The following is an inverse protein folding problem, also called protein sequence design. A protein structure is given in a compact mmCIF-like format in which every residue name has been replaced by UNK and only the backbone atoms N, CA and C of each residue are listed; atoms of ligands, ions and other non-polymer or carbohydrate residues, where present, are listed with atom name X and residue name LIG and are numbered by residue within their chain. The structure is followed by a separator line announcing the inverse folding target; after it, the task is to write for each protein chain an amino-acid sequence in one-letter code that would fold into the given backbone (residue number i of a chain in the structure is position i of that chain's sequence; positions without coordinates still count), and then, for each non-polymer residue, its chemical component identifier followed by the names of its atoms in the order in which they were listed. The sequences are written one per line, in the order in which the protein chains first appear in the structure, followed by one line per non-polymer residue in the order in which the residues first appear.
data_IF_781452740198
#
_entry.id   IF_781452740198
#
_cell.length_a   1.000
_cell.length_b   1.000
_cell.length_c   1.000
_cell.angle_alpha   90.00
_cell.angle_beta   90.00
_cell.angle_gamma   90.00
#
_symmetry.space_group_name_H-M   'P 1'
#
loop_
_entity.id
_entity.type
_entity.pdbx_description
1 polymer ?
#
# COMPACT_ATOMS: atom_id res chain seq x y z
N UNK A 1 23.88 -33.34 29.11
CA UNK A 1 24.21 -32.84 28.34
C UNK A 1 25.45 -32.43 28.49
N UNK A 2 26.60 -32.61 27.42
CA UNK A 2 27.95 -32.24 27.53
C UNK A 2 28.05 -30.68 27.62
N UNK A 3 29.47 -30.61 28.68
CA UNK A 3 30.12 -29.29 29.28
C UNK A 3 29.86 -28.18 27.70
N UNK A 4 30.53 -29.21 26.69
CA UNK A 4 30.21 -28.12 25.34
C UNK A 4 28.97 -27.79 25.64
N UNK A 5 27.76 -28.23 25.35
CA UNK A 5 26.34 -28.12 25.00
C UNK A 5 26.12 -26.81 25.82
N UNK A 6 26.17 -26.85 27.16
CA UNK A 6 25.95 -26.09 28.40
C UNK A 6 26.95 -24.50 27.86
N UNK A 7 28.08 -24.79 27.74
CA UNK A 7 28.93 -23.57 27.26
C UNK A 7 28.51 -22.90 25.36
N UNK A 8 28.23 -23.75 24.79
CA UNK A 8 27.28 -23.06 23.64
C UNK A 8 26.20 -22.43 23.94
N UNK A 9 25.18 -23.01 24.79
CA UNK A 9 23.94 -22.33 24.80
C UNK A 9 23.80 -20.91 25.64
N UNK A 10 24.84 -21.00 27.01
CA UNK A 10 24.97 -19.73 27.73
C UNK A 10 26.09 -18.48 26.78
N UNK A 11 26.51 -18.80 26.19
CA UNK A 11 27.51 -17.59 25.11
C UNK A 11 25.91 -17.19 23.98
N UNK A 12 25.66 -18.25 23.42
CA UNK A 12 24.45 -17.95 22.67
C UNK A 12 23.32 -17.33 23.10
N UNK A 13 22.75 -17.62 24.73
CA UNK A 13 22.15 -16.17 25.45
C UNK A 13 22.77 -15.16 25.82
N UNK A 14 23.44 -15.11 25.60
CA UNK A 14 24.50 -13.68 25.98
C UNK A 14 24.49 -12.94 24.65
N UNK A 15 24.98 -13.68 23.38
CA UNK A 15 25.47 -12.59 22.59
C UNK A 15 23.45 -12.58 22.25
N UNK A 16 22.55 -13.33 22.39
CA UNK A 16 21.36 -12.89 22.06
C UNK A 16 20.59 -11.07 22.73
N UNK A 17 20.85 -11.63 24.06
CA UNK A 17 20.55 -10.93 25.33
C UNK A 17 21.26 -9.19 24.66
N UNK A 18 22.90 -9.24 24.29
CA UNK A 18 23.60 -8.13 23.48
C UNK A 18 22.61 -7.44 22.30
N UNK A 19 22.05 -8.27 21.35
CA UNK A 19 21.77 -8.09 20.24
C UNK A 19 20.12 -7.27 20.35
N UNK A 20 19.76 -7.94 21.68
CA UNK A 20 18.41 -7.07 21.85
C UNK A 20 18.36 -6.26 22.53
N UNK A 21 19.50 -5.93 23.46
CA UNK A 21 19.84 -4.33 24.05
C UNK A 21 20.44 -3.19 22.93
N UNK A 22 21.09 -3.93 22.11
CA UNK A 22 21.42 -3.00 20.96
C UNK A 22 20.30 -3.01 19.79
N UNK A 23 19.19 -3.73 19.65
CA UNK A 23 18.29 -3.21 18.94
C UNK A 23 16.95 -2.07 19.73
N UNK A 24 17.15 -2.66 20.72
CA UNK A 24 16.49 -1.79 21.66
C UNK A 24 17.05 0.10 21.91
N UNK A 25 18.56 -0.01 22.03
CA UNK A 25 19.19 0.66 22.20
C UNK A 25 18.64 2.33 21.08
N UNK A 26 19.26 1.24 19.62
CA UNK A 26 18.44 1.33 18.00
C UNK A 26 17.20 2.01 18.12
N UNK A 27 16.52 1.33 18.29
CA UNK A 27 14.41 1.65 18.43
C UNK A 27 14.53 3.54 19.31
N UNK A 28 15.39 2.70 20.45
CA UNK A 28 15.28 4.10 21.60
C UNK A 28 16.11 5.47 20.75
N UNK A 29 17.03 5.60 19.93
CA UNK A 29 17.59 6.51 19.03
C UNK A 29 16.50 7.21 18.24
N UNK A 30 16.18 5.93 17.55
CA UNK A 30 14.82 6.87 16.66
C UNK A 30 13.73 7.14 17.44
N UNK A 31 13.19 6.71 18.35
CA UNK A 31 12.42 7.63 19.08
C UNK A 31 12.56 8.89 19.44
N UNK A 32 14.04 8.90 19.91
CA UNK A 32 14.30 10.39 20.35
C UNK A 32 14.66 11.43 19.18
N UNK A 33 14.20 10.72 17.59
CA UNK A 33 14.41 11.89 16.73
C UNK A 33 16.24 11.72 16.16
N UNK A 34 16.85 11.31 16.68
CA UNK A 34 18.44 10.98 16.21
C UNK A 34 18.38 10.64 15.14
N UNK A 35 17.51 10.02 13.77
CA UNK A 35 17.12 9.79 12.75
C UNK A 35 16.17 10.83 11.92
N UNK A 36 15.88 11.95 12.30
CA UNK A 36 15.02 13.05 12.35
C UNK A 36 13.97 12.83 12.88
N UNK A 37 13.04 13.88 13.24
CA UNK A 37 11.82 14.21 13.56
C UNK A 37 10.63 13.11 13.54
N UNK A 38 10.22 12.35 14.00
CA UNK A 38 8.64 11.86 14.13
C UNK A 38 7.80 12.82 13.74
N UNK A 39 6.59 12.53 13.05
CA UNK A 39 5.21 13.41 13.43
C UNK A 39 4.96 12.82 14.54
N UNK A 40 4.37 14.22 15.23
CA UNK A 40 3.67 14.14 16.70
C UNK A 40 2.19 13.85 16.30
N UNK A 41 1.08 13.08 17.18
CA UNK A 41 -0.25 12.68 16.81
C UNK A 41 -0.82 13.42 16.78
N UNK A 42 -0.54 14.76 16.81
CA UNK A 42 -1.19 16.37 16.49
C UNK A 42 -1.27 16.29 14.97
N UNK A 43 0.12 16.12 14.35
CA UNK A 43 0.06 16.17 12.73
C UNK A 43 -0.47 15.08 12.27
N UNK A 44 -0.68 13.90 13.04
CA UNK A 44 -1.04 12.32 12.45
C UNK A 44 -2.00 12.25 12.42
N UNK A 45 -3.09 13.22 13.17
CA UNK A 45 -4.67 13.51 12.73
C UNK A 45 -5.04 14.27 11.58
N UNK A 46 -4.14 15.21 11.27
CA UNK A 46 -4.44 15.99 10.00
C UNK A 46 -3.90 16.06 8.66
N UNK A 47 -3.98 14.46 8.59
CA UNK A 47 -3.32 13.98 7.26
C UNK A 47 -4.15 14.74 5.89
N UNK A 48 -3.36 15.57 5.69
CA UNK A 48 -4.68 16.50 4.16
C UNK A 48 -3.38 16.13 3.17
N UNK A 49 -4.63 15.97 1.94
CA UNK A 49 -3.48 15.78 1.22
C UNK A 49 -4.43 16.74 -0.37
N UNK A 50 -3.72 17.47 -0.90
CA UNK A 50 -3.48 17.99 -2.45
C UNK A 50 -4.58 16.99 -2.83
N UNK A 51 -5.74 17.31 -3.45
CA UNK A 51 -6.64 17.52 -4.09
C UNK A 51 -7.05 18.07 -5.43
N UNK A 52 -7.38 17.34 -6.30
CA UNK A 52 -8.16 17.93 -7.94
C UNK A 52 -9.13 18.78 -7.73
N UNK A 53 -9.30 19.69 -7.90
CA UNK A 53 -10.34 20.27 -8.61
C UNK A 53 -11.87 19.85 -9.34
N UNK A 54 -12.88 19.32 -9.57
CA UNK A 54 -12.76 18.60 -10.18
C UNK A 54 -14.34 19.30 -11.15
N UNK A 55 -14.18 19.60 -12.64
CA UNK A 55 -14.74 20.64 -13.06
C UNK A 55 -16.50 19.66 -13.98
N UNK A 56 -17.29 20.00 -12.74
CA UNK A 56 -18.95 19.29 -13.66
C UNK A 56 -19.93 20.00 -14.37
N UNK A 57 -20.24 19.06 -14.98
CA UNK A 57 -21.90 19.42 -15.28
C UNK A 57 -23.07 19.09 -14.56
N UNK A 58 -24.17 19.96 -15.16
CA UNK A 58 -25.03 20.20 -14.44
C UNK A 58 -25.33 19.33 -13.68
N UNK A 59 -25.39 17.79 -14.80
CA UNK A 59 -25.92 16.38 -14.37
C UNK A 59 -24.68 15.87 -13.25
N UNK A 60 -24.31 16.70 -12.68
CA UNK A 60 -22.90 15.68 -12.21
C UNK A 60 -21.96 14.43 -12.22
N UNK A 61 -21.67 15.09 -13.94
CA UNK A 61 -20.84 14.13 -15.30
C UNK A 61 -19.36 15.15 -15.42
N UNK A 62 -18.69 14.39 -14.73
CA UNK A 62 -17.29 14.51 -14.65
C UNK A 62 -16.84 15.05 -16.20
N UNK A 63 -16.49 16.23 -16.37
CA UNK A 63 -16.17 17.15 -18.00
C UNK A 63 -14.67 17.47 -18.14
N UNK A 64 -13.98 17.88 -16.62
CA UNK A 64 -12.69 18.18 -16.35
C UNK A 64 -11.83 18.22 -15.17
N UNK A 65 -10.74 18.60 -15.05
CA UNK A 65 -9.85 18.69 -14.02
C UNK A 65 -8.57 19.37 -13.76
N UNK A 66 -8.87 20.21 -12.32
CA UNK A 66 -7.66 21.50 -12.55
C UNK A 66 -6.84 20.74 -10.94
N UNK A 67 -5.66 21.08 -11.72
CA UNK A 67 -4.97 20.05 -10.42
C UNK A 67 -3.23 20.19 -10.61
N UNK A 68 -2.45 20.64 -9.40
CA UNK A 68 -1.12 19.86 -9.23
C UNK A 68 -0.74 18.72 -9.36
N UNK A 69 -1.58 17.83 -8.61
CA UNK A 69 -1.75 16.71 -8.47
C UNK A 69 -2.74 15.61 -8.84
N UNK A 70 -3.06 14.84 -9.67
CA UNK A 70 -4.19 14.07 -10.20
C UNK A 70 -4.58 13.07 -8.91
N UNK A 71 -5.37 14.01 -7.89
CA UNK A 71 -6.01 13.34 -6.85
C UNK A 71 -7.36 13.44 -6.37
N UNK A 72 -8.09 12.36 -6.58
CA UNK A 72 -9.71 12.24 -6.16
C UNK A 72 -9.89 11.82 -4.82
N UNK A 73 -10.21 12.40 -3.68
CA UNK A 73 -10.44 11.10 -2.51
C UNK A 73 -11.87 10.70 -2.11
N UNK A 74 -11.71 9.22 -2.31
CA UNK A 74 -12.72 9.13 -2.22
C UNK A 74 -13.34 8.51 -0.08
N UNK A 75 -14.59 8.57 0.60
CA UNK A 75 -14.36 8.36 1.47
C UNK A 75 -14.87 6.79 1.97
N UNK A 76 -14.63 6.03 3.63
CA UNK A 76 -14.54 4.93 3.55
C UNK A 76 -15.21 4.21 3.43
N UNK A 77 -16.51 4.71 3.63
CA UNK A 77 -17.91 4.26 3.42
C UNK A 77 -18.02 3.86 1.73
N UNK A 78 -17.28 4.54 0.74
CA UNK A 78 -17.47 4.40 -0.62
C UNK A 78 -16.64 2.91 -1.46
N UNK A 79 -15.64 2.58 -0.48
CA UNK A 79 -15.09 1.72 -1.04
C UNK A 79 -15.65 0.22 -0.78
N UNK A 80 -15.87 -0.43 -2.24
CA UNK A 80 -16.21 -1.66 -2.37
C UNK A 80 -15.52 -2.58 -1.45
N UNK A 81 -15.87 -3.33 -0.94
CA UNK A 81 -15.58 -4.41 0.12
C UNK A 81 -14.74 -5.23 -0.64
N UNK A 82 -14.80 -5.72 -1.97
CA UNK A 82 -13.59 -6.46 -3.02
C UNK A 82 -12.59 -5.65 -3.29
N UNK A 83 -12.32 -4.78 -3.29
CA UNK A 83 -11.41 -3.89 -3.71
C UNK A 83 -10.42 -3.74 -2.24
N UNK A 84 -11.14 -3.43 -1.06
CA UNK A 84 -10.32 -3.44 0.38
C UNK A 84 -9.77 -4.99 0.44
N UNK A 85 -10.68 -6.04 -0.14
CA UNK A 85 -10.00 -7.46 0.19
C UNK A 85 -9.06 -8.36 -1.16
N UNK A 86 -9.10 -7.24 -1.94
CA UNK A 86 -7.87 -7.67 -3.03
C UNK A 86 -6.64 -6.90 -2.79
N UNK A 87 -6.80 -5.69 -1.58
CA UNK A 87 -5.51 -5.32 -1.34
C UNK A 87 -5.23 -5.79 -0.24
N UNK A 88 -5.90 -6.52 0.67
CA UNK A 88 -5.41 -6.79 1.84
C UNK A 88 -4.87 -8.32 1.92
N UNK A 89 -5.52 -9.19 0.78
CA UNK A 89 -5.08 -10.37 0.46
C UNK A 89 -3.96 -10.43 -0.48
N UNK A 90 -3.43 -9.31 -1.04
CA UNK A 90 -2.41 -8.96 -1.80
C UNK A 90 -0.91 -8.60 -0.69
N UNK A 91 -1.54 -7.44 -0.13
CA UNK A 91 -0.04 -6.31 0.31
C UNK A 91 -0.28 -7.15 2.11
N UNK A 92 -1.63 -7.65 2.68
CA UNK A 92 -0.89 -7.66 4.13
C UNK A 92 -2.64 -8.34 4.65
N UNK A 93 -2.27 -9.55 4.28
CA UNK A 93 -3.43 -11.24 4.79
C UNK A 93 -3.83 -10.49 5.95
N UNK A 94 -2.91 -10.03 6.90
CA UNK A 94 -2.58 -10.03 8.37
C UNK A 94 -3.28 -8.60 9.22
N UNK A 95 -3.74 -8.12 8.18
CA UNK A 95 -3.97 -6.39 8.29
C UNK A 95 -4.69 -5.95 9.82
N UNK A 96 -5.82 -7.05 10.03
CA UNK A 96 -6.90 -7.01 11.02
C UNK A 96 -5.92 -7.41 12.80
N UNK A 97 -4.82 -8.09 12.36
CA UNK A 97 -4.28 -8.66 13.67
C UNK A 97 -2.79 -7.96 14.19
N UNK A 98 -2.29 -6.77 13.77
CA UNK A 98 -1.71 -6.15 14.28
C UNK A 98 -2.20 -4.59 14.16
N UNK A 99 -0.83 -3.61 14.85
CA UNK A 99 -1.49 -2.90 14.98
C UNK A 99 0.01 -1.93 14.02
N UNK A 100 -0.11 -1.17 13.08
CA UNK A 100 0.71 -0.87 12.21
C UNK A 100 2.06 -1.55 12.08
N UNK A 101 2.68 -2.43 12.60
CA UNK A 101 3.49 -3.27 12.03
C UNK A 101 3.39 -5.28 12.24
N UNK A 102 3.87 -5.94 11.74
CA UNK A 102 3.50 -7.35 11.72
C UNK A 102 4.94 -8.24 12.74
N UNK A 103 4.97 -8.51 13.76
CA UNK A 103 6.37 -9.03 14.27
C UNK A 103 6.62 -10.12 13.69
N UNK A 104 5.47 -10.82 13.40
CA UNK A 104 5.24 -12.24 13.18
C UNK A 104 5.70 -12.35 11.54
N UNK A 105 5.58 -11.12 10.67
CA UNK A 105 6.03 -11.32 9.21
C UNK A 105 7.42 -10.80 9.56
N UNK A 106 8.16 -10.07 10.00
CA UNK A 106 9.43 -9.76 10.10
C UNK A 106 10.15 -10.77 11.07
N UNK A 107 9.58 -11.49 11.48
CA UNK A 107 10.81 -12.61 11.85
C UNK A 107 10.63 -13.75 11.03
N UNK A 108 9.33 -13.75 10.28
CA UNK A 108 9.75 -14.75 8.79
C UNK A 108 10.13 -14.40 7.52
N UNK A 109 10.85 -13.18 7.57
CA UNK A 109 11.51 -12.48 6.69
C UNK A 109 13.24 -12.94 7.28
N UNK A 110 13.32 -12.77 8.54
CA UNK A 110 14.76 -12.69 9.04
C UNK A 110 14.71 -14.26 8.98
N UNK A 111 13.67 -15.14 9.39
CA UNK A 111 14.43 -16.85 9.01
C UNK A 111 14.09 -16.76 7.64
N UNK A 112 13.46 -16.40 7.10
CA UNK A 112 13.05 -17.25 5.18
C UNK A 112 13.98 -16.49 4.84
N UNK A 113 13.53 -15.24 4.61
CA UNK A 113 14.74 -14.15 3.40
C UNK A 113 16.05 -14.64 3.47
N UNK A 114 16.39 -13.97 5.12
CA UNK A 114 17.82 -13.65 4.96
C UNK A 114 18.62 -14.98 5.36
N UNK A 115 18.39 -15.90 6.32
CA UNK A 115 18.87 -17.07 6.49
C UNK A 115 18.53 -18.36 5.91
N UNK A 116 17.45 -18.99 5.62
CA UNK A 116 17.36 -19.31 4.02
C UNK A 116 17.25 -19.20 2.69
N UNK A 117 17.57 -17.83 2.21
CA UNK A 117 17.71 -16.94 0.54
C UNK A 117 16.35 -17.30 0.21
N UNK A 118 15.51 -17.13 0.77
CA UNK A 118 14.10 -17.73 -0.09
C UNK A 118 13.45 -16.20 -0.22
N UNK A 119 13.84 -15.24 -1.50
CA UNK A 119 13.27 -14.40 -1.83
C UNK A 119 11.77 -14.86 -1.83
N UNK A 120 11.41 -15.43 -2.24
CA UNK A 120 9.73 -15.63 -2.50
C UNK A 120 9.00 -15.47 -1.33
N UNK A 121 9.41 -15.58 -0.16
CA UNK A 121 8.37 -15.75 1.08
C UNK A 121 7.86 -14.27 1.47
N UNK A 122 7.47 -13.37 0.43
CA UNK A 122 6.34 -12.41 0.54
C UNK A 122 7.41 -10.99 1.48
N UNK A 123 6.66 -9.82 1.55
CA UNK A 123 7.81 -8.62 1.91
C UNK A 123 7.00 -8.66 3.76
N UNK A 124 8.07 -7.86 4.22
CA UNK A 124 7.96 -7.57 5.87
C UNK A 124 6.88 -6.52 6.02
N UNK A 125 6.46 -5.37 5.54
CA UNK A 125 6.03 -4.58 5.22
C UNK A 125 4.33 -4.78 5.63
N UNK A 126 3.72 -4.04 6.49
CA UNK A 126 2.21 -3.85 6.45
C UNK A 126 1.88 -2.73 5.65
N UNK A 127 0.24 -2.66 5.22
CA UNK A 127 -0.10 -1.54 4.21
C UNK A 127 -0.02 -0.51 5.21
N UNK A 128 -0.21 -0.35 6.74
CA UNK A 128 0.57 1.11 7.31
C UNK A 128 1.93 1.65 7.31
N UNK A 129 2.95 0.71 7.52
CA UNK A 129 4.17 1.03 6.84
C UNK A 129 4.09 1.56 5.39
N UNK A 130 3.59 0.91 4.70
CA UNK A 130 3.52 1.18 3.11
C UNK A 130 2.72 2.64 2.92
N UNK A 131 2.17 3.11 3.71
CA UNK A 131 1.46 4.05 3.58
C UNK A 131 2.08 5.86 4.46
N UNK A 132 2.71 4.81 5.52
CA UNK A 132 4.07 5.83 6.41
C UNK A 132 4.79 6.61 5.19
N UNK A 133 5.49 5.24 4.50
CA UNK A 133 6.55 5.63 3.44
C UNK A 133 6.20 6.75 2.38
N UNK A 134 4.68 6.61 2.02
CA UNK A 134 4.55 7.20 1.10
C UNK A 134 3.84 8.41 1.02
N UNK A 135 3.91 8.49 2.79
CA UNK A 135 3.31 10.24 2.85
C UNK A 135 4.52 10.94 3.25
N UNK A 136 5.85 10.50 4.58
CA UNK A 136 6.74 10.97 4.72
C UNK A 136 8.16 10.47 3.55
N UNK A 137 8.13 9.55 3.61
CA UNK A 137 9.48 9.87 2.46
C UNK A 137 10.25 8.55 2.80
N UNK A 138 11.51 8.69 2.50
CA UNK A 138 12.75 7.62 3.73
C UNK A 138 13.92 8.88 3.45
N UNK A 139 14.52 9.06 4.23
CA UNK A 139 15.77 9.74 4.53
C UNK A 139 16.74 9.10 4.65
N UNK A 140 18.00 10.07 4.16
CA UNK A 140 19.51 9.22 3.34
C UNK A 140 20.28 9.24 4.75
N UNK A 141 20.64 8.30 5.84
CA UNK A 141 21.58 8.27 7.16
C UNK A 141 22.63 6.89 6.66
N UNK A 142 23.04 7.15 5.56
CA UNK A 142 24.19 5.78 4.65
C UNK A 142 23.95 4.91 4.91
N UNK A 143 25.26 3.79 5.67
CA UNK A 143 24.54 2.55 6.01
C UNK A 143 23.56 2.31 6.85
N UNK A 144 22.88 3.38 7.82
CA UNK A 144 21.89 3.12 8.52
C UNK A 144 20.37 3.27 8.15
N UNK A 145 20.43 3.92 6.81
CA UNK A 145 19.32 4.28 5.88
C UNK A 145 18.08 3.84 6.18
N UNK A 146 18.30 2.02 6.02
CA UNK A 146 17.22 1.12 5.99
C UNK A 146 16.59 0.77 6.70
N UNK A 147 17.63 0.31 7.70
CA UNK A 147 16.90 0.10 9.27
C UNK A 147 16.83 1.37 10.26
N UNK A 148 16.88 2.25 9.91
CA UNK A 148 16.16 3.56 10.28
C UNK A 148 15.04 4.28 9.92
N UNK A 149 15.25 3.91 8.70
CA UNK A 149 13.33 4.54 8.11
C UNK A 149 12.91 3.46 8.75
N UNK A 150 13.14 2.24 8.56
CA UNK A 150 12.09 0.71 9.13
C UNK A 150 11.90 1.09 10.04
N UNK A 151 12.50 1.34 11.08
CA UNK A 151 12.05 1.70 12.47
C UNK A 151 10.89 3.03 12.62
N UNK A 152 11.52 4.01 11.90
CA UNK A 152 10.52 5.25 11.91
C UNK A 152 9.34 4.74 11.05
N UNK A 153 9.32 4.04 10.24
CA UNK A 153 7.48 3.51 9.51
C UNK A 153 6.98 2.53 10.18
N UNK A 154 7.78 1.97 11.25
CA UNK A 154 6.80 0.92 12.48
C UNK A 154 6.46 2.23 13.34
N UNK A 155 7.45 2.83 14.38
CA UNK A 155 6.67 3.77 15.40
C UNK A 155 5.61 4.93 14.57
N UNK A 156 5.87 5.14 13.37
CA UNK A 156 4.69 5.97 12.95
C UNK A 156 3.68 5.32 12.74
N UNK A 157 3.53 3.99 12.24
CA UNK A 157 2.37 3.10 11.68
C UNK A 157 1.77 3.00 12.81
N UNK A 158 2.20 2.08 14.13
CA UNK A 158 1.85 1.90 15.49
C UNK A 158 1.16 3.35 15.59
N UNK A 159 1.55 4.66 15.69
CA UNK A 159 1.09 5.90 16.13
C UNK A 159 -0.18 6.12 14.99
N UNK A 160 -0.50 5.87 14.10
CA UNK A 160 -1.25 6.15 13.34
C UNK A 160 -2.74 5.25 13.72
N UNK A 161 -2.32 3.78 13.77
CA UNK A 161 -3.56 2.56 14.18
C UNK A 161 -3.87 2.95 15.21
N UNK A 162 -3.36 3.69 16.47
CA UNK A 162 -3.88 4.52 17.72
C UNK A 162 -4.55 5.57 17.39
N UNK A 163 -5.07 5.70 15.73
CA UNK A 163 -5.27 7.55 15.96
C UNK A 163 -6.72 7.38 14.86
N UNK A 164 -6.25 5.89 13.83
CA UNK A 164 -7.35 5.92 12.69
C UNK A 164 -7.54 3.96 12.82
N UNK A 165 -9.23 4.09 12.79
CA UNK A 165 -9.97 2.70 12.69
C UNK A 165 -9.12 1.74 11.33
N UNK A 166 -9.08 0.79 10.79
CA UNK A 166 -8.50 -0.08 10.08
C UNK A 166 -9.03 0.51 8.55
N UNK A 167 -10.28 0.58 8.77
CA UNK A 167 -11.05 0.99 7.56
C UNK A 167 -10.85 2.45 7.22
N UNK A 168 -10.41 3.49 7.82
CA UNK A 168 -9.68 4.86 7.53
C UNK A 168 -8.12 4.98 6.72
N UNK A 169 -7.16 3.92 7.37
CA UNK A 169 -5.98 3.35 7.24
C UNK A 169 -6.31 2.78 5.42
N UNK A 170 -7.17 2.17 5.64
CA UNK A 170 -7.24 0.97 3.91
C UNK A 170 -7.55 2.43 3.56
N UNK A 171 -8.41 3.83 3.82
CA UNK A 171 -9.11 4.41 2.81
C UNK A 171 -7.73 5.73 2.58
N UNK A 172 -7.18 6.05 3.23
CA UNK A 172 -6.15 6.89 3.61
C UNK A 172 -4.46 6.15 2.32
N UNK A 173 -4.78 4.76 2.51
CA UNK A 173 -3.97 4.23 1.83
C UNK A 173 -4.17 4.48 0.17
N UNK A 174 -4.73 3.95 0.13
CA UNK A 174 -5.83 4.01 -0.85
C UNK A 174 -5.79 5.17 -1.95
N UNK A 175 -6.33 6.54 -0.76
CA UNK A 175 -6.39 7.91 -1.91
C UNK A 175 -4.64 8.46 -2.33
N UNK A 176 -3.98 7.60 -1.37
CA UNK A 176 -2.17 8.58 -1.33
C UNK A 176 -1.75 7.56 -2.07
N UNK A 177 -1.69 6.50 -2.91
CA UNK A 177 -1.23 5.62 -3.62
C UNK A 177 -1.10 6.22 -4.99
N UNK A 178 0.38 5.92 -5.77
CA UNK A 178 -0.05 6.33 -7.27
C UNK A 178 0.08 4.97 -7.83
N UNK A 179 -1.08 5.57 -8.85
CA UNK A 179 -1.33 3.93 -9.83
C UNK A 179 -1.01 4.57 -10.96
N UNK A 180 0.17 4.88 -11.28
CA UNK A 180 1.31 5.45 -12.80
C UNK A 180 0.28 6.45 -13.50
N UNK A 181 1.07 6.62 -14.50
CA UNK A 181 0.52 7.99 -15.44
C UNK A 181 0.53 9.37 -14.53
N UNK A 182 1.01 9.41 -13.34
CA UNK A 182 0.78 10.76 -12.68
C UNK A 182 -0.52 10.71 -11.93
N UNK A 183 -1.72 9.30 -12.07
CA UNK A 183 -2.73 9.32 -11.38
C UNK A 183 -2.25 8.93 -9.81
N UNK A 184 -2.99 9.47 -9.01
CA UNK A 184 -2.72 9.11 -7.33
C UNK A 184 -4.35 9.11 -7.10
N UNK A 185 -4.18 8.17 -6.03
CA UNK A 185 -5.48 7.99 -5.35
C UNK A 185 -6.63 6.46 -6.45
N UNK A 186 -7.44 5.93 -5.82
CA UNK A 186 -8.37 4.90 -6.23
C UNK A 186 -9.22 5.55 -7.41
N UNK A 187 -9.75 6.45 -6.61
CA UNK A 187 -11.04 6.60 -7.44
C UNK A 187 -10.50 7.65 -9.11
N UNK A 188 -9.48 8.76 -8.86
CA UNK A 188 -8.42 8.82 -9.97
C UNK A 188 -8.02 7.68 -11.13
N UNK A 189 -7.26 6.89 -10.01
CA UNK A 189 -7.35 5.49 -10.95
C UNK A 189 -8.42 4.31 -11.83
N UNK A 190 -9.87 4.48 -10.98
CA UNK A 190 -11.10 3.69 -11.57
C UNK A 190 -11.59 4.89 -12.34
N UNK A 191 -11.63 5.99 -12.70
CA UNK A 191 -12.07 6.92 -14.10
C UNK A 191 -10.92 7.11 -14.76
N UNK A 192 -9.44 6.86 -14.56
CA UNK A 192 -8.56 6.68 -15.41
C UNK A 192 -8.81 5.46 -16.74
N UNK A 193 -8.99 4.45 -15.65
CA UNK A 193 -8.42 3.28 -16.28
C UNK A 193 -9.85 2.28 -16.74
N UNK A 194 -11.35 2.75 -16.10
CA UNK A 194 -12.45 2.24 -16.22
C UNK A 194 -13.42 3.34 -16.77
N UNK A 195 -13.11 4.45 -16.41
CA UNK A 195 -14.18 5.56 -16.72
C UNK A 195 -15.23 5.19 -15.69
N UNK A 196 -15.25 5.22 -14.64
CA UNK A 196 -16.22 4.63 -13.39
C UNK A 196 -15.17 5.44 -12.12
N UNK A 197 -16.83 5.45 -11.33
CA UNK A 197 -16.52 5.93 -9.78
C UNK A 197 -15.41 4.31 -9.05
N UNK A 198 -15.28 4.50 -8.07
CA UNK A 198 -14.43 3.49 -7.14
C UNK A 198 -15.74 2.24 -7.01
N UNK A 199 -16.77 3.20 -6.77
CA UNK A 199 -17.88 1.90 -6.10
C UNK A 199 -18.85 1.24 -7.13
N UNK A 200 -18.23 1.69 -8.05
CA UNK A 200 -18.63 1.07 -9.32
C UNK A 200 -17.91 -0.24 -10.23
N UNK A 201 -16.53 -0.30 -9.78
CA UNK A 201 -15.98 -1.50 -9.65
C UNK A 201 -16.19 -2.46 -9.48
N UNK A 202 -15.72 -3.41 -10.59
CA UNK A 202 -15.87 -5.05 -10.65
C UNK A 202 -14.67 -5.81 -9.78
N UNK A 203 -15.11 -6.62 -9.38
CA UNK A 203 -14.02 -7.37 -8.95
C UNK A 203 -12.50 -7.24 -9.58
N UNK A 204 -12.68 -7.95 -10.79
CA UNK A 204 -11.78 -8.17 -11.68
C UNK A 204 -11.13 -7.12 -12.11
N UNK A 205 -11.22 -6.11 -12.12
CA UNK A 205 -11.04 -4.42 -12.28
C UNK A 205 -10.19 -3.99 -10.99
N UNK A 206 -10.60 -3.89 -9.93
CA UNK A 206 -10.58 -3.84 -8.83
C UNK A 206 -8.81 -4.54 -8.18
N UNK A 207 -8.80 -5.85 -8.96
CA UNK A 207 -7.71 -6.76 -8.81
C UNK A 207 -6.91 -6.26 -9.94
N UNK A 208 -7.16 -5.44 -10.79
CA UNK A 208 -6.03 -4.30 -12.05
C UNK A 208 -5.52 -3.67 -11.04
N UNK A 209 -5.93 -2.89 -10.24
CA UNK A 209 -5.74 -1.35 -9.60
C UNK A 209 -5.04 -2.03 -8.43
N UNK A 210 -5.26 -2.57 -8.03
CA UNK A 210 -3.88 -3.33 -6.97
C UNK A 210 -3.01 -4.03 -7.63
N UNK A 211 -3.35 -4.86 -8.45
CA UNK A 211 -1.99 -5.28 -9.57
C UNK A 211 -0.68 -4.37 -9.53
N UNK A 212 -1.39 -3.26 -9.92
CA UNK A 212 -0.29 -2.24 -10.57
C UNK A 212 0.60 -1.66 -9.27
N UNK A 213 0.15 -1.38 -8.37
CA UNK A 213 0.57 -1.23 -6.38
C UNK A 213 1.99 -1.81 -6.74
N UNK A 214 2.02 -2.76 -6.96
CA UNK A 214 3.45 -3.52 -6.76
C UNK A 214 4.29 -2.88 -7.68
N UNK A 215 4.45 -2.07 -9.02
CA UNK A 215 4.96 -1.88 -10.11
C UNK A 215 4.32 -1.23 -10.89
N UNK A 216 3.99 0.06 -11.03
CA UNK A 216 2.84 1.17 -11.48
C UNK A 216 3.11 1.28 -13.10
N UNK A 217 4.42 1.16 -13.27
CA UNK A 217 4.53 1.51 -14.76
C UNK A 217 4.52 0.11 -15.53
N UNK A 218 5.06 -1.27 -14.94
CA UNK A 218 5.57 -2.33 -15.29
C UNK A 218 4.47 -3.32 -15.37
N UNK A 219 3.35 -2.84 -14.68
CA UNK A 219 1.82 -3.72 -14.48
C UNK A 219 0.79 -2.78 -14.77
N UNK A 220 0.99 -1.26 -15.56
CA UNK A 220 -0.05 -0.43 -16.30
C UNK A 220 -0.55 -1.49 -17.31
N UNK A 221 -1.73 -1.54 -17.12
CA UNK A 221 -2.64 -2.26 -17.69
C UNK A 221 -2.58 -1.59 -19.58
N UNK A 222 -3.02 -0.50 -20.00
CA UNK A 222 -2.48 0.15 -21.06
C UNK A 222 -1.02 -0.09 -21.96
N UNK A 223 -0.48 0.12 -20.98
CA UNK A 223 1.49 -0.12 -21.53
C UNK A 223 1.89 -1.39 -21.78
N UNK A 224 1.40 -2.33 -20.75
CA UNK A 224 1.75 -3.78 -20.62
C UNK A 224 0.28 -4.85 -20.33
N UNK A 225 -0.44 -4.68 -21.34
CA UNK A 225 -1.49 -5.65 -20.93
C UNK A 225 -1.50 -7.14 -20.39
N UNK A 226 -0.49 -7.63 -21.23
CA UNK A 226 -0.01 -9.16 -20.99
C UNK A 226 0.58 -9.03 -19.35
N UNK A 227 1.58 -8.15 -18.73
CA UNK A 227 1.83 -8.60 -17.50
C UNK A 227 0.68 -7.59 -16.25
N UNK A 228 -0.21 -7.22 -16.65
CA UNK A 228 -1.05 -6.81 -15.82
C UNK A 228 -2.36 -7.60 -15.89
N UNK A 229 -2.63 -8.33 -16.57
CA UNK A 229 -3.38 -9.80 -16.43
C UNK A 229 -2.71 -10.68 -15.87
N UNK A 230 -1.46 -10.80 -16.06
CA UNK A 230 -0.76 -12.11 -15.53
C UNK A 230 -1.01 -11.72 -13.82
N UNK A 231 -0.62 -10.53 -13.49
CA UNK A 231 -0.56 -9.81 -11.99
C UNK A 231 -2.05 -9.75 -11.49
N UNK A 232 -2.89 -9.19 -11.99
CA UNK A 232 -4.40 -9.40 -12.03
C UNK A 232 -4.83 -10.84 -11.39
N UNK A 233 -4.39 -11.96 -12.38
CA UNK A 233 -4.92 -13.03 -11.93
C UNK A 233 -4.13 -13.59 -10.75
N UNK A 234 -2.55 -13.50 -10.33
CA UNK A 234 -2.26 -13.12 -9.29
C UNK A 234 -2.87 -12.81 -7.77
N UNK A 235 -3.40 -11.41 -8.14
CA UNK A 235 -4.14 -10.83 -6.97
C UNK A 235 -5.48 -11.64 -6.55
N UNK A 236 -6.23 -11.96 -7.87
CA UNK A 236 -7.44 -12.69 -7.57
C UNK A 236 -7.26 -14.55 -6.87
N UNK A 237 -6.04 -14.81 -7.35
CA UNK A 237 -5.72 -16.06 -6.45
C UNK A 237 -5.29 -15.83 -5.36
N UNK A 238 -4.46 -15.02 -4.32
CA UNK A 238 -4.10 -14.42 -3.66
C UNK A 238 -5.68 -14.21 -2.44
N UNK A 239 -6.53 -13.35 -3.13
CA UNK A 239 -7.95 -13.07 -2.92
C UNK A 239 -8.29 -14.45 -2.23
N UNK A 240 -8.56 -15.74 -3.03
CA UNK A 240 -8.99 -16.96 -3.44
C UNK A 240 -8.03 -18.08 -1.95
N UNK A 241 -7.35 -17.88 -1.86
CA UNK A 241 -6.29 -18.21 -1.13
C UNK A 241 -6.41 -17.52 0.53
N UNK A 242 -7.14 -16.36 0.51
CA UNK A 242 -7.14 -15.36 2.05
C UNK A 242 -8.89 -15.70 2.19
N UNK A 243 -9.52 -16.88 1.75
CA UNK A 243 -11.67 -16.49 1.35
C UNK A 243 -11.77 -16.10 1.43
N UNK A 244 -11.29 -14.48 0.41
CA UNK A 244 -12.64 -13.88 0.26
C UNK A 244 -13.43 -14.02 -1.20
N UNK A 245 -12.63 -15.04 -1.70
CA UNK A 245 -13.90 -15.38 -2.86
C UNK A 245 -13.41 -16.97 -3.00
N UNK A 246 -14.20 -17.94 -3.80
CA UNK A 246 -13.83 -19.57 -3.63
C UNK A 246 -12.72 -19.29 -5.32
N UNK A 247 -12.31 -20.47 -5.09
CA UNK A 247 -11.58 -20.82 -6.15
C UNK A 247 -11.51 -20.78 -7.61
N UNK A 248 -12.63 -21.35 -7.61
CA UNK A 248 -13.95 -21.40 -9.23
C UNK A 248 -14.19 -19.70 -9.63
N UNK A 249 -14.20 -19.44 -8.03
CA UNK A 249 -14.84 -17.86 -8.37
C UNK A 249 -13.57 -16.61 -9.19
N UNK A 250 -12.28 -16.86 -8.56
CA UNK A 250 -11.29 -16.43 -9.01
C UNK A 250 -10.36 -17.43 -10.12
N UNK A 251 -10.86 -18.81 -10.65
CA UNK A 251 -10.72 -19.21 -11.80
C UNK A 251 -11.81 -18.26 -13.10
N UNK A 252 -12.94 -18.31 -12.64
CA UNK A 252 -14.00 -17.58 -13.55
C UNK A 252 -13.83 -16.02 -14.27
N UNK A 253 -12.86 -15.13 -12.75
CA UNK A 253 -12.53 -14.12 -12.87
C UNK A 253 -11.35 -13.73 -14.06
N UNK A 254 -10.51 -14.65 -13.47
CA UNK A 254 -9.10 -14.92 -13.85
C UNK A 254 -9.26 -15.04 -15.52
N UNK A 255 -10.36 -15.82 -16.10
CA UNK A 255 -10.16 -16.44 -17.08
C UNK A 255 -11.12 -14.98 -18.41
N UNK A 256 -11.19 -13.90 -18.08
CA UNK A 256 -12.11 -12.56 -18.09
C UNK A 256 -10.67 -11.97 -18.83
N UNK A 257 -11.30 -11.03 -20.01
CA UNK A 257 -10.53 -10.63 -20.83
C UNK A 257 -10.09 -9.49 -20.13
N UNK A 258 -8.71 -8.70 -19.79
CA UNK A 258 -8.37 -7.75 -19.60
C UNK A 258 -9.03 -6.31 -20.65
N UNK A 259 -10.31 -6.08 -20.29
CA UNK A 259 -10.71 -4.54 -21.26
C UNK A 259 -10.55 -3.52 -20.43
N UNK A 260 -10.57 -2.29 -21.19
CA UNK A 260 -10.14 -1.17 -20.48
C UNK A 260 -11.25 -0.14 -21.20
N UNK A 261 -11.64 0.76 -20.08
CA UNK A 261 -12.55 1.90 -20.39
C UNK A 261 -11.71 3.28 -19.75
N UNK A 262 -10.40 3.17 -21.22
CA UNK A 262 -9.60 3.94 -20.73
C UNK A 262 -9.77 5.84 -21.37
N UNK A 263 -10.17 6.66 -19.92
CA UNK A 263 -10.50 7.94 -20.22
C UNK A 263 -9.12 8.79 -19.45
N UNK A 264 -8.64 9.76 -20.23
CA UNK A 264 -7.72 10.93 -20.04
C UNK A 264 -8.17 12.11 -20.10
N UNK A 265 -8.83 12.60 -18.93
CA UNK A 265 -9.88 14.00 -18.86
C UNK A 265 -8.61 15.28 -18.95
N UNK A 266 -7.23 14.78 -18.95
CA UNK A 266 -6.20 15.96 -19.25
C UNK A 266 -5.80 16.23 -20.72
N UNK A 267 -6.04 15.38 -21.69
CA UNK A 267 -5.87 15.40 -23.03
C UNK A 267 -7.23 15.14 -23.74
N UNK A 268 -7.82 14.96 -23.76
CA UNK A 268 -9.02 14.30 -24.48
C UNK A 268 -10.40 15.19 -23.57
N UNK A 269 -10.29 16.54 -22.67
CA UNK A 269 -11.48 17.31 -22.54
C UNK A 269 -12.67 17.51 -23.28
N UNK A 270 -13.52 16.69 -23.53
CA UNK A 270 -14.28 17.44 -24.50
C UNK A 270 -15.20 18.43 -24.18
N UNK A 271 -14.85 19.46 -23.05
CA UNK A 271 -14.81 20.97 -22.80
C UNK A 271 -13.98 21.22 -22.42
N UNK A 272 -12.68 20.90 -23.11
CA UNK A 272 -11.63 22.08 -23.05
C UNK A 272 -11.18 23.69 -22.88
N UNK A 273 -12.41 23.99 -23.48
CA UNK A 273 -13.30 25.59 -23.86
C UNK A 273 -13.47 25.72 -22.05
N UNK A 274 -14.55 25.01 -21.45
CA UNK A 274 -14.82 25.40 -20.14
C UNK A 274 -14.24 25.35 -19.09
N UNK A 275 -13.47 24.01 -19.44
CA UNK A 275 -12.41 23.97 -18.38
C UNK A 275 -11.04 24.36 -18.34
N UNK A 276 -10.62 25.68 -18.90
CA UNK A 276 -9.78 26.54 -19.06
C UNK A 276 -10.25 28.23 -18.68
N UNK A 277 -12.03 28.42 -18.44
CA UNK A 277 -12.83 29.50 -18.17
C UNK A 277 -13.24 29.41 -16.59
N UNK A 278 -13.06 28.14 -15.28
CA UNK A 278 -13.52 27.93 -14.60
C UNK A 278 -12.11 27.96 -14.00
#
# INVERSE_FOLDING_TARGET
MTDLLKFLIKWGLIGLLVLAGGLSGFVFLVHEGVFGPLPSRTELRHIESEQATLVLANDNTLIGKIFATNRTNIKSDQLPEHLTQALIATEDRRFFQHEGYDARSYLRVVFKTLLLGNRGSGGGSTITQQLVKNLYGRANFGFLSLPANKVREAVIAYRMEQLYSKRQILTLYLNSVPFGENVYGIEAAAQRYFNKSTTQLKPEESAVLIAILKANTYYNPRLHPNHARQRRNKVLNSMAQADFISTNKADSLSSLPLKLDYSNYQLDSPSGYFVHQV
#
